data_IF_051421622129
#
_entry.id   IF_051421622129
#
_cell.length_a   1.000
_cell.length_b   1.000
_cell.length_c   1.000
_cell.angle_alpha   90.00
_cell.angle_beta   90.00
_cell.angle_gamma   90.00
#
_symmetry.space_group_name_H-M   'P 1'
#
loop_
_entity.id
_entity.type
_entity.pdbx_description
1 polymer ?
#
# COMPACT_ATOMS: atom_id res chain seq x y z
N UNK A 1 -7.93 12.15 46.16
CA UNK A 1 -9.68 12.11 45.20
C UNK A 1 -9.33 13.49 44.54
N UNK A 2 -8.69 13.71 43.49
CA UNK A 2 -9.11 12.72 42.34
C UNK A 2 -10.57 13.22 41.51
N UNK A 3 -10.34 14.25 40.38
CA UNK A 3 -10.96 14.32 39.26
C UNK A 3 -10.38 14.23 37.99
N UNK A 4 -9.53 12.96 37.36
CA UNK A 4 -9.51 12.86 36.15
C UNK A 4 -10.70 12.37 35.32
N UNK A 5 -10.99 13.51 34.13
CA UNK A 5 -11.83 13.19 32.95
C UNK A 5 -11.35 14.39 32.02
N UNK A 6 -10.88 14.27 31.17
CA UNK A 6 -10.90 15.00 29.63
C UNK A 6 -11.12 14.71 28.29
N UNK A 7 -12.25 13.71 28.85
CA UNK A 7 -13.15 12.95 27.68
C UNK A 7 -14.25 13.74 26.92
N UNK A 8 -13.35 14.52 25.61
CA UNK A 8 -14.05 15.10 24.83
C UNK A 8 -15.07 14.39 23.90
N UNK A 9 -16.23 15.26 24.28
CA UNK A 9 -17.48 14.86 23.68
C UNK A 9 -17.21 14.95 22.13
N UNK A 10 -17.47 13.25 21.93
CA UNK A 10 -18.44 13.37 20.36
C UNK A 10 -19.72 13.91 20.51
N UNK A 11 -20.18 15.11 19.82
CA UNK A 11 -21.54 15.37 20.17
C UNK A 11 -21.86 16.58 18.58
N UNK A 12 -22.45 15.15 17.63
CA UNK A 12 -22.93 15.91 16.33
C UNK A 12 -24.32 14.78 16.26
N UNK A 13 -25.46 15.07 16.57
CA UNK A 13 -26.61 14.07 16.29
C UNK A 13 -27.03 14.45 15.00
N UNK A 14 -26.58 13.63 14.06
CA UNK A 14 -26.78 12.90 12.52
C UNK A 14 -28.00 12.27 12.26
N UNK A 15 -28.98 12.61 11.92
CA UNK A 15 -30.00 11.42 11.74
C UNK A 15 -30.09 10.95 10.14
N UNK A 16 -29.50 10.21 9.93
CA UNK A 16 -29.81 9.29 8.83
C UNK A 16 -28.85 9.16 7.67
N UNK A 17 -27.77 9.45 7.72
CA UNK A 17 -27.12 9.60 6.92
C UNK A 17 -26.11 8.27 7.02
N UNK A 18 -26.77 6.87 6.97
CA UNK A 18 -25.95 5.64 7.38
C UNK A 18 -24.61 5.36 6.41
N UNK A 19 -23.58 5.76 5.85
CA UNK A 19 -22.58 5.55 4.80
C UNK A 19 -22.41 4.19 4.34
N UNK A 20 -23.12 3.94 2.69
CA UNK A 20 -22.94 2.89 2.35
C UNK A 20 -21.26 3.10 1.97
N UNK A 21 -20.63 4.32 1.55
CA UNK A 21 -18.86 4.51 1.44
C UNK A 21 -18.67 4.70 2.80
N UNK A 22 -17.30 4.42 2.47
CA UNK A 22 -16.22 5.11 3.10
C UNK A 22 -16.30 6.39 3.98
N UNK A 23 -15.91 6.31 5.22
CA UNK A 23 -15.89 8.31 5.13
C UNK A 23 -14.82 8.71 4.55
N UNK A 24 -14.97 9.83 4.54
CA UNK A 24 -13.91 10.98 4.07
C UNK A 24 -12.89 11.26 4.95
N UNK A 25 -11.85 10.88 4.50
CA UNK A 25 -10.20 10.77 5.27
C UNK A 25 -8.97 10.38 4.25
N UNK A 26 -8.09 10.12 4.96
CA UNK A 26 -6.76 9.78 4.34
C UNK A 26 -6.20 9.26 5.45
N UNK A 27 -5.14 7.69 5.33
CA UNK A 27 -4.18 7.20 6.58
C UNK A 27 -3.32 8.23 6.63
N UNK A 28 -2.60 8.34 8.14
CA UNK A 28 -1.30 9.14 8.47
C UNK A 28 -0.55 8.21 7.57
N UNK A 29 0.62 8.62 6.18
CA UNK A 29 1.36 7.99 5.91
C UNK A 29 2.76 7.67 6.68
N UNK A 30 3.18 6.28 7.42
CA UNK A 30 3.74 6.14 7.78
C UNK A 30 5.31 5.95 7.12
N UNK A 31 6.13 7.31 7.86
CA UNK A 31 7.60 7.55 6.81
C UNK A 31 8.55 6.80 6.96
N UNK A 32 8.48 5.23 7.18
CA UNK A 32 9.01 4.26 7.10
C UNK A 32 9.28 3.85 5.56
N UNK A 33 8.12 3.88 4.93
CA UNK A 33 7.61 3.72 3.63
C UNK A 33 8.21 5.14 2.89
N UNK A 34 8.65 6.06 3.19
CA UNK A 34 8.85 7.43 2.33
C UNK A 34 9.86 6.64 1.39
N UNK A 35 10.85 6.33 1.37
CA UNK A 35 12.16 5.28 0.48
C UNK A 35 11.36 4.88 -0.77
N UNK A 36 10.12 3.79 -0.77
CA UNK A 36 10.08 3.14 -1.43
C UNK A 36 8.16 3.61 -1.81
N UNK A 37 8.10 4.69 -1.54
CA UNK A 37 6.36 5.66 -2.32
C UNK A 37 6.52 5.75 -3.64
N UNK A 38 5.66 5.48 -4.92
CA UNK A 38 6.02 5.18 -5.98
C UNK A 38 7.07 4.70 -6.75
N UNK A 39 7.84 3.49 -5.72
CA UNK A 39 9.19 3.38 -6.01
C UNK A 39 9.09 1.94 -7.03
N UNK A 40 9.72 2.11 -8.40
CA UNK A 40 10.20 0.74 -8.74
C UNK A 40 11.77 -0.15 -8.76
N UNK A 41 11.65 -1.48 -8.59
CA UNK A 41 12.51 -2.01 -8.15
C UNK A 41 13.39 -2.98 -9.66
N UNK A 42 14.53 -3.15 -10.19
CA UNK A 42 14.51 -4.39 -10.91
C UNK A 42 15.12 -5.53 -10.17
N UNK A 43 14.39 -6.81 -10.46
CA UNK A 43 14.44 -8.24 -9.84
C UNK A 43 15.32 -9.05 -10.53
N UNK A 44 16.00 -9.39 -9.56
CA UNK A 44 16.79 -10.23 -10.10
C UNK A 44 16.57 -12.22 -8.83
N UNK A 45 16.62 -12.91 -9.56
CA UNK A 45 16.70 -14.47 -9.03
C UNK A 45 18.22 -15.33 -9.16
N UNK A 46 19.29 -15.06 -8.06
CA UNK A 46 20.67 -15.54 -8.09
C UNK A 46 21.39 -15.01 -9.51
N UNK A 47 21.35 -13.87 -9.46
CA UNK A 47 21.94 -12.87 -10.69
C UNK A 47 21.10 -12.86 -12.15
N UNK A 48 20.16 -13.84 -12.61
CA UNK A 48 19.50 -13.80 -13.45
C UNK A 48 17.80 -12.76 -13.10
N UNK A 49 18.05 -12.62 -14.73
CA UNK A 49 16.56 -11.42 -15.01
C UNK A 49 15.29 -11.54 -14.10
N UNK A 50 14.40 -11.72 -13.34
CA UNK A 50 13.11 -12.11 -12.84
C UNK A 50 11.89 -11.75 -13.81
N UNK A 51 12.61 -9.73 -13.40
CA UNK A 51 11.25 -9.00 -13.88
C UNK A 51 11.53 -7.45 -12.71
N UNK A 52 10.35 -6.83 -12.92
CA UNK A 52 10.21 -5.13 -12.63
C UNK A 52 9.42 -5.25 -11.35
N UNK A 53 9.59 -4.77 -10.31
CA UNK A 53 8.37 -4.50 -9.34
C UNK A 53 7.85 -2.78 -9.26
N UNK A 54 7.18 -2.33 -8.86
CA UNK A 54 6.44 -1.06 -8.66
C UNK A 54 5.66 -1.21 -7.79
N UNK A 55 6.31 -0.29 -6.27
CA UNK A 55 5.01 -0.01 -5.59
C UNK A 55 4.70 1.16 -5.40
N UNK A 56 3.41 0.95 -4.76
CA UNK A 56 2.03 2.08 -4.28
C UNK A 56 1.64 2.10 -3.31
N UNK A 57 1.38 2.95 -2.39
CA UNK A 57 0.68 3.48 -1.36
C UNK A 57 -0.06 4.08 -1.49
N UNK A 58 -1.21 3.62 -0.62
CA UNK A 58 -2.43 4.13 -0.89
C UNK A 58 -3.37 4.33 0.58
N UNK A 59 -4.40 4.91 0.66
CA UNK A 59 -5.37 4.79 1.81
C UNK A 59 -6.44 3.94 1.55
N UNK A 60 -6.83 3.03 2.22
CA UNK A 60 -8.04 2.12 2.33
C UNK A 60 -8.90 2.04 3.32
N UNK A 61 -10.10 1.43 3.21
CA UNK A 61 -11.03 1.03 4.32
C UNK A 61 -11.32 -0.33 4.69
N UNK A 62 -11.40 -0.88 5.17
CA UNK A 62 -11.85 -2.33 5.29
C UNK A 62 -13.66 -2.07 5.85
N UNK A 63 -14.68 -2.91 5.62
CA UNK A 63 -15.99 -3.02 5.54
C UNK A 63 -16.15 -4.16 7.03
N UNK A 64 -15.79 -3.50 8.38
CA UNK A 64 -15.50 -4.28 9.21
C UNK A 64 -17.33 -5.02 9.36
N UNK A 65 -18.26 -4.46 9.03
CA UNK A 65 -19.53 -5.27 8.99
C UNK A 65 -20.74 -4.28 8.03
N UNK A 66 -22.08 -4.50 8.16
CA UNK A 66 -23.30 -3.76 7.81
C UNK A 66 -24.39 -4.79 7.45
N UNK A 67 -25.45 -4.60 6.91
CA UNK A 67 -26.36 -4.94 5.79
C UNK A 67 -27.23 -3.83 5.44
N UNK A 68 -27.60 -4.64 3.86
CA UNK A 68 -28.61 -3.61 3.11
C UNK A 68 -27.98 -2.39 3.07
N UNK A 69 -28.44 -1.83 3.61
CA UNK A 69 -28.44 0.11 3.34
C UNK A 69 -27.17 0.71 4.44
N UNK A 70 -26.59 -0.10 5.41
CA UNK A 70 -25.61 0.37 6.39
C UNK A 70 -24.64 -0.38 5.84
N UNK A 71 -22.85 0.20 6.35
CA UNK A 71 -21.93 -0.33 6.00
C UNK A 71 -21.18 0.17 7.48
N UNK A 72 -20.36 -0.13 8.21
CA UNK A 72 -19.00 0.20 9.18
C UNK A 72 -18.14 -0.21 8.51
N UNK A 73 -16.90 0.87 8.73
CA UNK A 73 -15.80 0.90 7.94
C UNK A 73 -15.00 0.98 8.98
N UNK A 74 -13.63 0.19 8.88
CA UNK A 74 -12.38 0.36 9.60
C UNK A 74 -12.23 2.56 9.95
N UNK A 75 -11.29 2.55 10.73
CA UNK A 75 -10.04 3.65 10.12
C UNK A 75 -9.80 3.55 9.28
N UNK A 76 -8.82 4.57 8.60
CA UNK A 76 -8.54 4.51 7.04
C UNK A 76 -6.90 3.99 7.50
N UNK A 77 -6.79 3.58 6.81
CA UNK A 77 -5.03 2.26 6.67
C UNK A 77 -4.26 2.85 5.81
N UNK A 78 -3.47 2.55 5.48
CA UNK A 78 -2.18 3.03 4.51
C UNK A 78 -2.18 1.52 4.32
N UNK A 79 -2.11 1.20 2.78
CA UNK A 79 -1.58 0.18 1.83
C UNK A 79 -0.50 0.09 0.70
N UNK A 80 -0.39 -1.19 0.70
CA UNK A 80 0.66 -1.45 -0.74
C UNK A 80 0.19 -1.68 -1.42
N UNK A 81 -0.19 -1.39 -2.32
CA UNK A 81 -0.18 -2.39 -3.93
C UNK A 81 1.34 -2.29 -4.60
N UNK A 82 1.59 -3.72 -4.55
CA UNK A 82 2.55 -3.77 -5.67
C UNK A 82 2.26 -4.67 -6.97
N UNK A 83 2.75 -4.25 -8.15
CA UNK A 83 3.19 -4.85 -9.38
C UNK A 83 4.09 -5.25 -9.70
N UNK A 84 4.29 -6.54 -10.24
CA UNK A 84 4.88 -7.11 -10.51
C UNK A 84 4.60 -7.16 -12.37
N UNK A 85 6.05 -7.17 -13.08
CA UNK A 85 6.34 -7.57 -14.28
C UNK A 85 7.52 -8.46 -14.66
N UNK A 86 6.90 -9.83 -14.76
CA UNK A 86 7.60 -11.18 -15.12
C UNK A 86 8.72 -10.73 -16.59
N UNK A 87 9.54 -11.03 -16.55
CA UNK A 87 10.50 -11.24 -17.35
C UNK A 87 9.91 -12.26 -18.86
N UNK A 88 9.39 -13.34 -18.65
CA UNK A 88 8.81 -14.08 -19.17
C UNK A 88 7.27 -13.61 -19.75
N UNK A 89 7.36 -12.51 -20.01
CA UNK A 89 5.79 -11.79 -19.98
C UNK A 89 4.89 -11.71 -18.80
N UNK A 90 4.83 -12.37 -18.04
CA UNK A 90 3.65 -12.62 -16.70
C UNK A 90 3.66 -11.26 -16.00
N UNK A 91 2.57 -11.30 -15.38
CA UNK A 91 1.98 -10.64 -14.62
C UNK A 91 2.06 -10.63 -13.35
N UNK A 92 2.06 -10.10 -12.13
CA UNK A 92 1.54 -10.36 -10.70
C UNK A 92 1.21 -9.06 -10.25
N UNK A 93 0.21 -9.36 -8.80
CA UNK A 93 0.08 -8.22 -7.85
C UNK A 93 -0.39 -8.17 -6.51
N UNK A 94 -0.42 -7.43 -6.24
CA UNK A 94 -0.25 -8.05 -4.70
C UNK A 94 -0.90 -6.58 -3.74
N UNK A 95 -1.85 -6.71 -2.49
CA UNK A 95 -2.30 -5.33 -1.94
C UNK A 95 -2.07 -5.75 -0.47
N UNK A 96 -1.32 -5.41 0.55
CA UNK A 96 -0.91 -5.75 1.75
C UNK A 96 -0.80 -4.54 2.67
N UNK A 97 -1.69 -4.96 3.87
CA UNK A 97 -1.48 -3.84 4.82
C UNK A 97 -0.10 -2.89 4.76
N UNK A 98 0.18 -2.10 5.46
CA UNK A 98 1.57 -1.31 5.58
C UNK A 98 2.10 -1.65 7.27
N UNK A 99 1.36 -2.35 7.91
CA UNK A 99 1.73 -3.39 9.01
C UNK A 99 2.43 -4.46 8.64
N UNK A 100 1.70 -5.16 7.97
CA UNK A 100 2.35 -6.57 7.16
C UNK A 100 3.20 -6.26 6.66
N UNK A 101 3.38 -5.86 5.64
CA UNK A 101 5.12 -4.96 5.13
C UNK A 101 5.87 -4.11 5.82
N UNK A 102 5.68 -3.68 6.62
CA UNK A 102 6.73 -3.12 7.83
C UNK A 102 7.77 -4.41 8.27
N UNK A 103 6.90 -5.44 8.97
CA UNK A 103 7.51 -6.81 8.53
C UNK A 103 9.23 -6.83 7.96
N UNK A 104 8.48 -6.51 6.32
CA UNK A 104 9.61 -7.05 5.37
C UNK A 104 10.79 -5.96 4.85
N UNK A 105 10.95 -4.56 5.50
CA UNK A 105 11.41 -3.48 5.43
C UNK A 105 12.72 -3.94 5.24
N UNK A 106 13.43 -4.57 6.61
CA UNK A 106 14.85 -4.93 6.90
C UNK A 106 15.46 -5.74 5.88
N UNK A 107 14.52 -6.41 4.87
CA UNK A 107 14.88 -6.79 3.34
C UNK A 107 15.17 -6.39 2.45
N UNK A 108 13.97 -5.07 2.10
CA UNK A 108 14.39 -4.36 1.45
C UNK A 108 15.20 -3.43 1.55
N UNK A 109 15.57 -2.73 2.77
CA UNK A 109 16.76 -1.92 3.08
C UNK A 109 18.29 -2.43 2.60
N UNK A 110 17.92 -3.81 2.44
CA UNK A 110 19.13 -4.53 2.10
C UNK A 110 18.94 -4.92 0.99
N UNK A 111 18.23 -4.84 0.10
CA UNK A 111 18.22 -5.16 -1.47
C UNK A 111 17.78 -6.78 -1.76
N UNK A 112 16.65 -6.67 -1.13
CA UNK A 112 16.00 -8.00 -1.04
C UNK A 112 14.75 -7.34 -1.19
N UNK A 113 13.81 -8.94 -1.95
CA UNK A 113 12.59 -8.28 -1.68
C UNK A 113 11.98 -10.01 -1.92
N UNK A 114 10.84 -10.16 -0.93
CA UNK A 114 10.31 -11.81 -0.54
C UNK A 114 9.30 -11.65 -1.44
N UNK A 115 9.04 -13.14 -2.82
CA UNK A 115 8.25 -12.99 -3.37
C UNK A 115 7.83 -14.79 -3.28
N UNK A 116 6.26 -15.40 -3.05
CA UNK A 116 6.48 -16.29 -3.41
C UNK A 116 7.14 -17.69 -2.68
N UNK A 117 7.59 -17.13 -1.30
CA UNK A 117 8.94 -18.04 -1.19
C UNK A 117 10.58 -17.89 -1.45
N UNK A 118 10.73 -16.91 -2.29
CA UNK A 118 11.61 -17.03 -3.36
C UNK A 118 11.90 -15.56 -2.51
N UNK A 119 13.30 -15.30 -2.12
CA UNK A 119 14.14 -13.72 -2.15
C UNK A 119 14.92 -13.51 -2.88
N UNK A 120 14.40 -12.79 -3.91
CA UNK A 120 14.72 -11.71 -5.19
C UNK A 120 15.76 -10.73 -4.33
N UNK A 121 16.82 -10.57 -5.47
CA UNK A 121 17.71 -9.39 -5.41
C UNK A 121 16.68 -8.10 -5.76
N UNK A 122 16.44 -7.27 -4.79
CA UNK A 122 16.03 -5.64 -5.90
C UNK A 122 17.15 -4.73 -6.23
N UNK A 123 16.94 -4.28 -7.31
CA UNK A 123 18.04 -2.97 -7.33
C UNK A 123 16.62 -1.44 -7.83
N UNK A 124 16.75 -0.94 -6.35
CA UNK A 124 15.78 0.37 -6.60
C UNK A 124 16.36 1.19 -7.15
N UNK A 125 15.08 1.65 -8.35
CA UNK A 125 15.14 2.82 -9.23
C UNK A 125 15.45 4.11 -8.50
N UNK A 126 16.00 5.02 -9.01
CA UNK A 126 15.76 6.56 -9.19
C UNK A 126 14.11 6.84 -9.35
N UNK A 127 13.83 8.08 -8.88
CA UNK A 127 12.33 8.54 -9.24
C UNK A 127 12.37 8.77 -10.62
N UNK A 128 13.44 8.90 -11.51
CA UNK A 128 12.91 9.02 -12.94
C UNK A 128 12.71 7.25 -13.97
N UNK A 129 13.95 6.75 -13.33
CA UNK A 129 13.36 5.06 -13.18
C UNK A 129 12.27 4.43 -12.90
N UNK A 130 11.49 5.07 -11.86
CA UNK A 130 10.60 4.67 -11.43
C UNK A 130 9.27 5.06 -11.95
N UNK A 131 9.47 6.34 -12.60
CA UNK A 131 8.21 6.92 -13.83
C UNK A 131 8.49 6.30 -14.72
N UNK A 132 9.49 5.78 -15.48
CA UNK A 132 9.86 4.81 -16.77
C UNK A 132 9.29 4.02 -16.50
N UNK A 133 9.27 2.92 -15.51
CA UNK A 133 9.02 1.51 -15.16
C UNK A 133 7.53 1.31 -15.22
N UNK A 134 6.84 2.45 -14.41
CA UNK A 134 5.50 3.02 -14.36
C UNK A 134 5.02 2.79 -15.45
N UNK A 135 4.96 3.79 -16.43
CA UNK A 135 4.48 3.93 -18.12
C UNK A 135 4.97 2.86 -18.63
N UNK A 136 6.25 2.24 -19.10
CA UNK A 136 6.92 1.34 -20.10
C UNK A 136 6.48 -0.15 -19.69
N UNK A 137 6.77 -0.35 -18.38
CA UNK A 137 5.87 -1.62 -17.74
C UNK A 137 4.55 -2.26 -17.54
N UNK A 138 3.83 -1.16 -16.65
CA UNK A 138 2.71 -0.94 -16.40
C UNK A 138 1.46 0.02 -16.98
N UNK A 139 1.63 0.85 -17.46
CA UNK A 139 1.11 1.29 -18.35
C UNK A 139 -0.17 2.46 -17.43
N UNK A 140 0.58 2.60 -16.18
CA UNK A 140 -0.17 3.12 -14.97
C UNK A 140 0.34 4.83 -15.44
N UNK A 141 0.67 5.45 -16.11
CA UNK A 141 0.99 7.05 -16.47
C UNK A 141 -0.68 7.52 -17.29
N UNK A 142 -1.21 6.93 -18.03
CA UNK A 142 -2.26 6.67 -18.18
C UNK A 142 -3.92 6.70 -17.51
N UNK A 143 -4.36 7.44 -16.92
CA UNK A 143 -5.74 8.00 -16.37
C UNK A 143 -5.91 9.29 -15.95
N UNK A 144 -6.33 10.11 -16.66
CA UNK A 144 -6.83 11.50 -16.08
C UNK A 144 -8.16 11.48 -15.60
#
# INVERSE_FOLDING_TARGET
MTAVEGLRQISARDHGHMPFRPPPGHADPDPRFDPYRERAGVLADQGEPFGVLYLRFDTSWRQLGGHLWWRRWSEPREHVTGYLALNDGGFDDFVEDADTVAEELEYWDRGRFPYRGLLLTVEWLDDEGSRRARSDAFGLDASD
#
